data_IF_992907686861
#
_entry.id   IF_992907686861
#
_cell.length_a   1.000
_cell.length_b   1.000
_cell.length_c   1.000
_cell.angle_alpha   90.00
_cell.angle_beta   90.00
_cell.angle_gamma   90.00
#
_symmetry.space_group_name_H-M   'P 1'
#
loop_
_entity.id
_entity.type
_entity.pdbx_description
1 polymer ?
#
# COMPACT_ATOMS: atom_id res chain seq x y z
N UNK A 1 -13.20 14.84 13.73
CA UNK A 1 -12.17 14.31 13.10
C UNK A 1 -13.19 13.10 12.18
N UNK A 2 -13.12 13.39 10.85
CA UNK A 2 -13.85 12.74 9.78
C UNK A 2 -13.17 11.76 9.39
N UNK A 3 -13.09 10.35 9.74
CA UNK A 3 -12.60 8.94 9.22
C UNK A 3 -13.10 8.67 8.12
N UNK A 4 -12.26 8.53 7.16
CA UNK A 4 -12.18 8.06 5.47
C UNK A 4 -11.80 6.52 5.44
N UNK A 5 -12.44 6.11 4.60
CA UNK A 5 -11.77 4.73 4.08
C UNK A 5 -10.35 4.50 3.50
N UNK A 6 -9.69 3.71 4.21
CA UNK A 6 -7.67 3.88 3.67
C UNK A 6 -7.80 1.96 3.99
N UNK A 7 -6.24 1.59 3.08
CA UNK A 7 -5.71 0.42 3.00
C UNK A 7 -4.53 0.67 3.72
N UNK A 8 -3.78 0.30 4.85
CA UNK A 8 -2.54 -0.10 5.19
C UNK A 8 -2.18 -1.18 4.85
N UNK A 9 -0.92 -1.24 3.90
CA UNK A 9 0.41 -2.05 3.33
C UNK A 9 1.27 -1.96 3.97
N UNK A 10 1.97 -3.27 4.34
CA UNK A 10 3.07 -3.29 5.25
C UNK A 10 3.64 -4.81 4.41
N UNK A 11 5.33 -4.56 3.87
CA UNK A 11 6.26 -5.73 3.78
C UNK A 11 6.11 -6.54 4.72
N UNK A 12 5.18 -7.65 4.83
CA UNK A 12 5.62 -8.85 6.09
C UNK A 12 7.19 -9.77 6.30
N UNK A 13 7.66 -9.87 4.58
CA UNK A 13 9.16 -10.14 4.91
C UNK A 13 9.51 -10.20 3.18
N UNK A 14 10.98 -10.25 3.02
CA UNK A 14 11.53 -10.09 1.89
C UNK A 14 12.58 -11.57 1.50
N UNK A 15 12.62 -11.68 0.20
CA UNK A 15 13.58 -12.20 -0.03
C UNK A 15 14.91 -12.09 -0.68
N UNK A 16 16.07 -12.06 -0.84
CA UNK A 16 17.27 -11.52 -1.02
C UNK A 16 17.45 -9.77 -1.24
N UNK A 17 18.03 -9.10 -1.63
CA UNK A 17 18.23 -7.58 -1.47
C UNK A 17 16.86 -7.09 -2.14
N UNK A 18 15.81 -6.52 -1.85
CA UNK A 18 14.92 -5.66 -2.10
C UNK A 18 14.79 -3.96 -1.34
N UNK A 19 14.43 -3.26 -2.41
CA UNK A 19 14.77 -2.41 -1.86
C UNK A 19 14.11 -1.69 -0.75
N UNK A 20 13.49 -2.49 0.26
CA UNK A 20 12.87 -2.03 1.21
C UNK A 20 12.66 -3.11 2.21
N UNK A 21 13.10 -3.13 3.53
CA UNK A 21 12.92 -3.83 4.45
C UNK A 21 11.71 -4.38 5.00
N UNK A 22 11.75 -5.51 5.67
CA UNK A 22 10.55 -5.74 6.44
C UNK A 22 10.10 -4.72 7.47
N UNK A 23 8.65 -4.57 7.49
CA UNK A 23 8.18 -3.09 7.98
C UNK A 23 7.97 -2.06 7.57
N UNK A 24 8.39 -1.68 6.14
CA UNK A 24 8.24 -0.67 5.25
C UNK A 24 6.53 -0.61 4.97
N UNK A 25 6.30 0.42 4.60
CA UNK A 25 4.60 0.35 5.11
C UNK A 25 4.20 1.67 4.20
N UNK A 26 2.97 1.50 3.87
CA UNK A 26 2.03 2.75 2.72
C UNK A 26 0.74 2.42 2.97
N UNK A 27 0.29 3.06 2.86
CA UNK A 27 -1.27 4.07 3.17
C UNK A 27 -1.65 3.91 2.29
N UNK A 28 -2.62 3.63 1.71
CA UNK A 28 -3.80 3.87 0.02
C UNK A 28 -5.26 4.79 0.60
N UNK A 29 -5.04 5.65 -0.20
CA UNK A 29 -6.30 6.17 -0.16
C UNK A 29 -7.62 6.34 -1.45
N UNK A 30 -8.94 6.46 -1.41
CA UNK A 30 -8.60 6.60 -3.05
C UNK A 30 -8.51 7.83 -3.60
N UNK A 31 -7.63 8.59 -2.95
CA UNK A 31 -7.07 9.94 -3.32
C UNK A 31 -5.65 9.87 -3.75
N UNK A 32 -5.42 9.22 -2.32
CA UNK A 32 -3.58 9.61 -2.14
C UNK A 32 -2.77 8.44 -2.03
N UNK A 33 -1.75 8.50 -1.61
CA UNK A 33 -0.91 7.32 -1.52
C UNK A 33 0.35 8.00 -0.34
N UNK A 34 0.56 7.55 0.40
CA UNK A 34 1.23 7.68 1.40
C UNK A 34 2.70 7.18 2.05
N UNK A 35 3.76 7.13 1.73
CA UNK A 35 4.96 5.87 2.45
C UNK A 35 4.93 5.07 0.81
N UNK A 36 5.70 4.24 1.26
CA UNK A 36 6.34 3.29 0.19
C UNK A 36 6.57 2.02 0.62
N UNK A 37 6.66 0.74 -0.17
CA UNK A 37 6.71 -0.77 0.36
C UNK A 37 8.16 -1.19 -0.11
N UNK A 38 8.47 -0.38 -1.65
CA UNK A 38 9.24 -0.85 -2.23
C UNK A 38 9.64 -0.38 -3.63
N UNK A 39 8.61 0.21 -4.12
CA UNK A 39 8.67 1.09 -5.23
C UNK A 39 8.19 0.14 -6.53
N UNK A 40 8.49 1.01 -7.63
CA UNK A 40 8.56 -0.18 -8.94
C UNK A 40 7.20 -0.68 -9.31
N UNK A 41 7.16 -1.90 -9.79
CA UNK A 41 5.77 -2.45 -10.34
C UNK A 41 4.84 -3.32 -8.92
N UNK A 42 5.58 -4.06 -8.03
CA UNK A 42 4.84 -4.00 -6.91
C UNK A 42 3.91 -3.33 -6.23
N UNK A 43 4.76 -1.76 -6.09
CA UNK A 43 4.34 -0.99 -5.33
C UNK A 43 3.16 -0.09 -6.24
N UNK A 44 2.76 -0.80 -7.24
CA UNK A 44 1.39 0.00 -8.30
C UNK A 44 0.45 -1.15 -8.42
N UNK A 45 1.00 -2.40 -8.05
CA UNK A 45 0.09 -3.23 -8.14
C UNK A 45 -0.82 -3.57 -6.79
N UNK A 46 -0.18 -3.20 -5.91
CA UNK A 46 -0.43 -3.26 -4.18
C UNK A 46 -1.76 -1.54 -4.11
N UNK A 47 -1.42 -0.74 -4.81
CA UNK A 47 -1.99 0.35 -4.97
C UNK A 47 -3.54 0.34 -5.66
N UNK A 48 -3.31 -0.48 -6.79
CA UNK A 48 -4.28 -0.63 -7.59
C UNK A 48 -5.62 -1.78 -6.70
N UNK A 49 -4.95 -2.56 -6.24
CA UNK A 49 -5.26 -3.63 -5.64
C UNK A 49 -6.28 -3.18 -4.46
N UNK A 50 -5.73 -2.42 -3.86
CA UNK A 50 -6.09 -1.47 -2.47
C UNK A 50 -6.94 -0.71 -3.38
N UNK A 51 -7.19 0.31 -4.51
CA UNK A 51 -8.13 1.12 -4.39
C UNK A 51 -9.51 0.10 -5.30
N UNK A 52 -9.18 -0.81 -5.57
CA UNK A 52 -10.63 -2.29 -5.64
C UNK A 52 -10.87 -2.38 -4.06
N UNK A 53 -10.29 -2.54 -3.86
CA UNK A 53 -10.79 -2.31 -2.25
C UNK A 53 -11.62 -1.86 -1.57
N UNK A 54 -11.13 -0.44 -1.68
CA UNK A 54 -11.87 0.52 -1.00
C UNK A 54 -13.16 1.23 -1.71
N UNK A 55 -13.04 0.63 -3.36
CA UNK A 55 -14.38 0.70 -3.59
C UNK A 55 -15.36 -0.17 -3.80
N UNK A 56 -15.20 -1.50 -3.48
CA UNK A 56 -15.82 -2.47 -2.94
C UNK A 56 -16.39 -2.40 -2.00
N UNK A 57 -16.08 -1.28 -1.01
CA UNK A 57 -16.69 -0.78 0.52
C UNK A 57 -17.04 -0.17 0.51
N UNK A 58 -17.44 0.89 -0.25
CA UNK A 58 -18.48 2.66 -0.45
C UNK A 58 -19.43 1.48 -1.00
#
# INVERSE_FOLDING_TARGET
>A
MSSFPQVLIWVEKTSGSVPRERGASMVVTGQKTLGSIGGGHLEFQAIYKARQWLADRS
#
